data_IF_208366851838
#
_entry.id   IF_208366851838
#
_cell.length_a   1.000
_cell.length_b   1.000
_cell.length_c   1.000
_cell.angle_alpha   90.00
_cell.angle_beta   90.00
_cell.angle_gamma   90.00
#
_symmetry.space_group_name_H-M   'P 1'
#
loop_
_entity.id
_entity.type
_entity.pdbx_description
1 polymer ?
#
# COMPACT_ATOMS: atom_id res chain seq x y z
N UNK A 1 -6.83 22.82 17.68
CA UNK A 1 -7.14 22.16 16.74
C UNK A 1 -8.03 21.66 15.72
N UNK A 2 -9.43 22.39 16.20
CA UNK A 2 -10.71 22.42 15.42
C UNK A 2 -10.33 22.18 13.69
N UNK A 3 -8.98 22.85 13.32
CA UNK A 3 -9.08 22.41 11.98
C UNK A 3 -8.49 21.28 11.10
N UNK A 4 -7.94 20.37 12.11
CA UNK A 4 -7.63 18.84 11.89
C UNK A 4 -8.33 18.33 12.29
N UNK A 5 -8.73 18.32 13.85
CA UNK A 5 -9.71 17.50 14.74
C UNK A 5 -10.99 17.78 15.12
N UNK A 6 -11.24 19.11 14.94
CA UNK A 6 -12.58 19.59 15.35
C UNK A 6 -13.59 20.28 14.50
N UNK A 7 -13.79 20.08 13.17
CA UNK A 7 -14.40 20.09 12.22
C UNK A 7 -15.50 18.96 12.43
N UNK A 8 -16.58 19.14 13.14
CA UNK A 8 -18.14 18.36 12.98
C UNK A 8 -17.87 17.84 12.11
N UNK A 9 -18.30 16.15 11.82
CA UNK A 9 -18.59 15.98 10.44
C UNK A 9 -20.17 16.46 9.81
N UNK A 10 -20.55 16.51 8.74
CA UNK A 10 -21.54 16.80 8.59
C UNK A 10 -22.58 15.71 9.00
N UNK A 11 -23.56 15.92 10.10
CA UNK A 11 -24.91 15.15 10.50
C UNK A 11 -25.90 14.88 10.07
N UNK A 12 -26.01 13.69 9.37
CA UNK A 12 -27.00 13.54 8.29
C UNK A 12 -27.81 12.79 8.97
N UNK A 13 -29.68 12.84 9.10
CA UNK A 13 -30.29 12.32 9.93
C UNK A 13 -30.46 11.69 9.35
N UNK A 14 -30.32 10.71 10.94
CA UNK A 14 -30.04 8.68 10.55
C UNK A 14 -31.13 8.43 11.94
N UNK A 15 -31.85 7.43 11.29
CA UNK A 15 -32.87 6.66 12.41
C UNK A 15 -32.30 5.61 13.36
N UNK A 16 -30.88 5.98 13.78
CA UNK A 16 -29.62 5.03 14.15
C UNK A 16 -29.28 5.82 15.80
N UNK A 17 -30.09 5.86 16.57
CA UNK A 17 -29.51 6.51 17.71
C UNK A 17 -28.18 6.19 18.80
N UNK A 18 -27.75 4.95 17.61
CA UNK A 18 -26.43 4.00 18.91
C UNK A 18 -25.27 4.70 18.06
N UNK A 19 -25.15 5.22 16.97
CA UNK A 19 -24.27 5.83 16.16
C UNK A 19 -24.09 7.25 15.83
N UNK A 20 -23.28 8.29 15.56
CA UNK A 20 -23.14 9.70 15.53
C UNK A 20 -23.07 9.30 13.89
N UNK A 21 -22.53 8.69 13.47
CA UNK A 21 -22.14 9.03 11.88
C UNK A 21 -21.80 7.54 11.13
N UNK A 22 -23.23 6.86 11.26
CA UNK A 22 -23.35 5.84 10.40
C UNK A 22 -22.63 5.26 9.25
N UNK A 23 -22.77 6.26 8.17
CA UNK A 23 -22.30 6.20 6.82
C UNK A 23 -21.10 6.29 6.60
N UNK A 24 -20.07 6.97 7.67
CA UNK A 24 -18.60 7.08 7.44
C UNK A 24 -18.17 5.71 8.28
N UNK A 25 -18.73 5.36 9.15
CA UNK A 25 -18.98 4.26 10.02
C UNK A 25 -18.72 2.91 9.07
N UNK A 26 -19.56 2.74 8.42
CA UNK A 26 -20.21 1.87 7.66
C UNK A 26 -19.30 1.79 6.20
N UNK A 27 -18.99 2.81 5.87
CA UNK A 27 -17.66 2.53 5.23
C UNK A 27 -16.42 2.68 5.25
N UNK A 28 -15.82 3.09 6.53
CA UNK A 28 -14.47 2.25 6.83
C UNK A 28 -14.61 0.67 6.99
N UNK A 29 -15.77 0.53 8.18
CA UNK A 29 -16.23 -0.89 8.23
C UNK A 29 -15.50 -2.19 7.15
N UNK A 30 -16.27 -1.39 5.91
CA UNK A 30 -16.64 -2.09 4.35
C UNK A 30 -15.40 -2.20 4.21
N UNK A 31 -14.18 -1.11 4.16
CA UNK A 31 -12.68 -0.59 3.47
C UNK A 31 -12.42 -2.19 4.54
N UNK A 32 -12.32 -1.97 5.63
CA UNK A 32 -11.12 -2.65 6.67
C UNK A 32 -11.60 -4.61 6.01
N UNK A 33 -13.05 -4.35 5.79
CA UNK A 33 -13.26 -5.98 6.01
C UNK A 33 -12.92 -6.62 4.65
N UNK A 34 -12.58 -5.52 3.28
CA UNK A 34 -12.67 -5.78 1.68
C UNK A 34 -11.10 -5.82 1.93
N UNK A 35 -10.33 -4.62 2.80
CA UNK A 35 -8.56 -4.91 2.66
C UNK A 35 -8.21 -6.04 3.37
N UNK A 36 -8.83 -6.37 4.06
CA UNK A 36 -8.52 -8.12 4.83
C UNK A 36 -8.52 -9.22 4.00
N UNK A 37 -9.52 -8.97 3.42
CA UNK A 37 -10.40 -10.37 2.50
C UNK A 37 -9.07 -10.39 1.15
N UNK A 38 -8.67 -8.77 0.51
CA UNK A 38 -7.85 -8.92 -0.34
C UNK A 38 -6.22 -9.16 -0.15
N UNK A 39 -6.23 -9.24 1.59
CA UNK A 39 -4.47 -9.08 2.20
C UNK A 39 -4.59 -10.72 2.36
N UNK A 40 -5.77 -11.75 2.63
CA UNK A 40 -5.58 -12.96 2.60
C UNK A 40 -5.64 -13.76 1.42
N UNK A 41 -6.42 -13.13 0.53
CA UNK A 41 -6.87 -14.10 -1.11
C UNK A 41 -5.15 -13.86 -1.77
N UNK A 42 -4.32 -12.44 -1.61
CA UNK A 42 -3.31 -12.11 -2.24
C UNK A 42 -2.10 -12.69 -1.22
N UNK A 43 -2.11 -13.31 0.11
CA UNK A 43 -1.04 -14.41 0.67
C UNK A 43 -1.51 -15.64 0.11
N UNK A 44 -2.73 -16.00 0.26
CA UNK A 44 -2.91 -17.90 -0.28
C UNK A 44 -2.87 -17.96 -1.61
N UNK A 45 -3.68 -17.10 -2.13
CA UNK A 45 -3.17 -17.43 -4.06
C UNK A 45 -2.55 -17.05 -4.28
N UNK A 46 -2.07 -15.61 -4.22
CA UNK A 46 -1.17 -14.62 -5.26
C UNK A 46 0.47 -14.86 -4.96
N UNK A 47 0.73 -14.95 -3.41
CA UNK A 47 2.53 -14.97 -3.40
C UNK A 47 3.17 -16.03 -3.25
N UNK A 48 2.39 -17.40 -4.28
CA UNK A 48 3.29 -18.33 -4.33
C UNK A 48 2.55 -19.00 -6.10
N UNK A 49 3.38 -19.70 -6.77
CA UNK A 49 2.98 -20.57 -8.33
C UNK A 49 2.53 -21.99 -7.54
N UNK A 50 2.14 -22.24 -7.99
CA UNK A 50 2.03 -24.14 -7.84
C UNK A 50 2.90 -24.44 -9.41
N UNK A 51 3.62 -25.48 -9.57
CA UNK A 51 4.51 -25.70 -10.77
C UNK A 51 4.32 -27.54 -10.46
N UNK A 52 3.83 -28.59 -11.13
CA UNK A 52 3.80 -29.24 -10.77
C UNK A 52 3.61 -30.23 -9.41
N UNK A 53 2.58 -29.37 -8.64
CA UNK A 53 2.66 -30.18 -6.75
C UNK A 53 3.47 -29.17 -6.12
N UNK A 54 4.38 -28.70 -6.68
CA UNK A 54 5.38 -28.04 -5.56
C UNK A 54 5.48 -26.47 -5.74
N UNK A 55 5.20 -25.46 -4.30
CA UNK A 55 4.90 -24.27 -4.61
C UNK A 55 6.44 -23.30 -4.90
N UNK A 56 6.36 -23.37 -5.61
CA UNK A 56 7.45 -22.03 -5.85
C UNK A 56 7.70 -20.64 -5.56
N UNK A 57 8.09 -19.80 -5.14
CA UNK A 57 8.60 -18.95 -4.29
C UNK A 57 9.40 -17.99 -4.38
N UNK A 58 9.93 -17.69 -5.05
CA UNK A 58 10.58 -16.31 -5.87
C UNK A 58 10.56 -14.78 -5.50
N UNK A 59 11.43 -13.94 -5.90
CA UNK A 59 11.59 -12.91 -5.69
C UNK A 59 10.50 -11.67 -6.10
N UNK A 60 10.93 -12.02 -7.49
CA UNK A 60 9.69 -11.78 -8.25
C UNK A 60 8.15 -11.98 -8.19
N UNK A 61 7.87 -13.11 -7.56
CA UNK A 61 6.46 -13.67 -7.38
C UNK A 61 5.97 -12.62 -6.38
N UNK A 62 6.97 -12.65 -5.27
CA UNK A 62 6.46 -12.32 -3.80
C UNK A 62 5.45 -11.13 -4.29
N UNK A 63 4.25 -11.24 -3.21
CA UNK A 63 3.25 -10.16 -3.10
C UNK A 63 3.50 -9.89 -1.62
N UNK A 64 4.51 -10.10 -0.73
CA UNK A 64 4.39 -9.76 0.60
C UNK A 64 4.23 -8.11 0.92
N UNK A 65 4.41 -7.14 0.49
CA UNK A 65 4.66 -5.75 0.34
C UNK A 65 3.41 -5.34 0.13
N UNK A 66 2.33 -6.07 -0.98
CA UNK A 66 1.00 -5.61 -1.02
C UNK A 66 0.49 -6.10 -0.21
N UNK A 67 0.35 -7.74 0.56
CA UNK A 67 0.13 -8.24 1.74
C UNK A 67 0.22 -7.23 2.63
N UNK A 68 0.88 -6.55 3.33
CA UNK A 68 1.11 -5.75 4.07
C UNK A 68 0.77 -4.24 4.32
N UNK A 69 0.58 -4.03 2.58
CA UNK A 69 0.10 -2.70 2.70
C UNK A 69 -1.41 -2.73 2.59
N UNK A 70 -2.21 -3.93 2.12
CA UNK A 70 -4.00 -3.81 2.46
C UNK A 70 -3.97 -4.33 4.00
N UNK A 71 -3.21 -4.76 4.60
CA UNK A 71 -3.36 -5.11 6.04
C UNK A 71 -3.00 -3.74 6.85
N UNK A 72 -1.96 -2.78 6.52
CA UNK A 72 -2.21 -1.64 7.15
C UNK A 72 -3.40 -0.45 6.82
N UNK A 73 -4.03 -1.12 5.82
CA UNK A 73 -5.18 0.37 5.41
C UNK A 73 -6.52 -1.16 6.33
N UNK A 74 -6.23 -2.11 6.16
CA UNK A 74 -7.60 -2.63 7.44
C UNK A 74 -7.71 -2.30 8.80
N UNK A 75 -6.23 -2.15 9.18
CA UNK A 75 -5.91 -1.43 10.74
C UNK A 75 -6.45 -0.18 11.08
N UNK A 76 -6.04 0.84 9.69
CA UNK A 76 -6.70 2.34 9.72
C UNK A 76 -7.85 2.52 9.45
N UNK A 77 -8.25 1.05 8.40
CA UNK A 77 -10.04 1.66 8.45
C UNK A 77 -11.24 1.07 9.54
N UNK A 78 -10.45 -0.04 10.14
CA UNK A 78 -10.57 -0.19 11.78
C UNK A 78 -10.84 0.82 12.99
N UNK A 79 -9.03 1.34 12.86
CA UNK A 79 -9.12 2.68 13.45
C UNK A 79 -10.27 3.72 13.60
N UNK A 80 -10.47 3.84 12.49
CA UNK A 80 -11.17 5.18 11.94
C UNK A 80 -12.98 4.21 12.22
N UNK A 81 -13.14 3.53 12.01
CA UNK A 81 -14.62 2.19 12.22
C UNK A 81 -14.72 2.52 13.72
N UNK A 82 -13.71 2.28 14.90
CA UNK A 82 -14.01 2.76 16.42
C UNK A 82 -14.11 3.94 16.62
N UNK A 83 -13.21 5.22 15.81
CA UNK A 83 -13.72 6.22 16.25
C UNK A 83 -14.55 6.64 15.98
N UNK A 84 -15.40 6.60 15.10
CA UNK A 84 -16.74 7.13 14.70
C UNK A 84 -17.99 6.69 14.77
N UNK A 85 -17.50 5.27 15.70
CA UNK A 85 -18.46 4.23 16.07
C UNK A 85 -18.51 4.96 17.80
N UNK A 86 -17.41 5.43 18.40
CA UNK A 86 -17.69 5.64 19.70
C UNK A 86 -17.31 7.16 20.20
N UNK A 87 -17.68 8.20 18.61
CA UNK A 87 -18.10 9.66 18.58
C UNK A 87 -18.87 9.94 19.94
N UNK A 88 -19.99 9.48 20.31
CA UNK A 88 -20.97 10.05 21.15
C UNK A 88 -20.13 9.32 22.46
N UNK A 89 -20.37 9.86 23.78
CA UNK A 89 -19.60 9.65 25.37
C UNK A 89 -18.23 9.38 25.13
N UNK A 90 -17.37 9.07 23.98
CA UNK A 90 -15.86 8.87 24.74
C UNK A 90 -15.27 10.07 24.95
N UNK A 91 -14.16 9.49 26.00
CA UNK A 91 -13.00 10.52 26.80
C UNK A 91 -12.47 11.45 25.41
N UNK A 92 -12.24 12.49 25.72
CA UNK A 92 -11.44 13.26 24.79
C UNK A 92 -10.09 12.65 24.21
N UNK A 93 -9.71 11.65 25.31
CA UNK A 93 -8.38 11.64 25.73
C UNK A 93 -8.37 9.73 24.93
N UNK A 94 -8.98 9.32 24.75
CA UNK A 94 -9.47 8.03 23.78
C UNK A 94 -9.80 8.46 22.12
N UNK A 95 -10.38 9.67 22.24
CA UNK A 95 -10.50 9.84 20.90
C UNK A 95 -9.31 10.75 20.20
N UNK A 96 -8.29 11.30 20.80
CA UNK A 96 -6.73 11.76 20.29
C UNK A 96 -5.98 10.75 20.01
N UNK A 97 -6.36 9.60 21.21
CA UNK A 97 -5.27 8.13 20.84
C UNK A 97 -5.66 7.68 19.46
N UNK A 98 -6.80 7.67 18.93
CA UNK A 98 -7.34 6.60 17.88
C UNK A 98 -6.83 7.53 16.75
N UNK A 99 -7.26 9.14 17.16
CA UNK A 99 -6.70 10.04 15.68
C UNK A 99 -5.22 9.62 15.25
N UNK A 100 -4.26 10.22 16.59
CA UNK A 100 -2.70 9.51 16.76
C UNK A 100 -1.89 8.17 16.04
N UNK A 101 -2.86 7.21 16.46
CA UNK A 101 -2.50 5.68 16.08
C UNK A 101 -2.56 5.68 14.50
N UNK A 102 -4.10 6.64 14.10
CA UNK A 102 -4.62 7.03 12.60
C UNK A 102 -3.49 7.13 11.97
N UNK A 103 -2.99 8.53 12.48
CA UNK A 103 -1.99 8.28 11.29
C UNK A 103 -0.71 8.30 11.27
N UNK A 104 -0.09 7.32 12.17
CA UNK A 104 0.75 6.54 12.21
C UNK A 104 1.17 5.43 11.16
N UNK A 105 -0.34 4.55 11.53
CA UNK A 105 -0.60 3.67 10.67
C UNK A 105 -1.14 4.12 9.35
N UNK A 106 -1.24 5.28 9.30
CA UNK A 106 -1.34 5.99 7.61
C UNK A 106 -0.34 6.22 7.00
N UNK A 107 1.17 7.12 7.52
CA UNK A 107 2.22 6.85 7.34
C UNK A 107 2.77 5.33 6.99
N UNK A 108 2.40 4.44 7.89
CA UNK A 108 2.84 3.25 7.28
C UNK A 108 2.49 2.20 5.91
N UNK A 109 1.09 3.04 5.76
CA UNK A 109 0.32 2.57 4.73
C UNK A 109 1.24 3.40 3.37
N UNK A 110 1.42 4.25 3.51
CA UNK A 110 1.99 5.03 2.33
C UNK A 110 3.38 4.93 2.18
N UNK A 111 4.22 4.37 3.22
CA UNK A 111 5.14 3.82 3.41
C UNK A 111 5.52 2.11 2.48
N UNK A 112 4.50 1.36 3.05
CA UNK A 112 4.66 -0.20 2.71
C UNK A 112 4.02 -0.05 0.99
N UNK A 113 3.14 0.90 0.44
CA UNK A 113 2.62 1.13 -0.96
C UNK A 113 4.44 1.71 -1.58
N UNK A 114 4.53 2.79 -1.09
CA UNK A 114 5.83 3.37 -1.39
C UNK A 114 7.29 1.93 -2.11
N UNK A 115 7.15 0.93 -1.43
CA UNK A 115 8.19 -0.26 -0.76
C UNK A 115 7.43 -1.30 -2.33
N UNK A 116 5.79 -0.96 -1.44
CA UNK A 116 5.22 -2.25 -3.12
C UNK A 116 5.58 -2.74 -4.84
N UNK A 117 5.34 -0.73 -4.77
CA UNK A 117 5.83 -0.34 -6.08
C UNK A 117 7.25 -0.41 -6.58
N UNK A 118 8.50 -0.02 -5.63
CA UNK A 118 9.51 -0.03 -5.76
C UNK A 118 10.23 -1.50 -5.98
N UNK A 119 9.93 -2.04 -5.57
CA UNK A 119 9.69 -3.73 -5.93
C UNK A 119 9.13 -4.29 -7.18
N UNK A 120 8.15 -3.97 -7.29
CA UNK A 120 7.35 -4.06 -8.66
C UNK A 120 8.25 -3.30 -9.58
N UNK A 121 8.53 -2.24 -9.39
CA UNK A 121 9.47 -1.68 -10.36
C UNK A 121 11.08 -2.00 -11.17
N UNK A 122 11.35 -2.62 -9.86
CA UNK A 122 12.98 -3.22 -9.50
C UNK A 122 12.92 -4.57 -10.67
N UNK A 123 12.05 -5.71 -9.93
CA UNK A 123 11.66 -6.50 -10.10
C UNK A 123 10.94 -7.40 -11.87
N UNK A 124 10.25 -6.70 -11.80
CA UNK A 124 9.05 -7.08 -12.97
C UNK A 124 9.03 -5.88 -13.74
N UNK A 125 9.51 -4.82 -13.92
CA UNK A 125 9.41 -3.66 -14.94
C UNK A 125 10.52 -3.37 -15.38
N UNK A 126 11.96 -3.94 -14.92
CA UNK A 126 12.92 -3.16 -15.53
C UNK A 126 14.11 -4.60 -15.67
N UNK A 127 13.61 -5.87 -16.02
CA UNK A 127 14.40 -6.74 -16.39
C UNK A 127 14.27 -7.05 -18.03
N UNK A 128 15.63 -6.90 -18.39
CA UNK A 128 16.05 -7.54 -19.47
C UNK A 128 17.17 -8.69 -19.16
N UNK A 129 17.82 -8.76 -18.31
CA UNK A 129 18.80 -9.83 -17.76
C UNK A 129 18.78 -10.40 -16.56
N UNK A 130 18.07 -10.55 -15.60
CA UNK A 130 18.04 -11.41 -14.52
C UNK A 130 17.79 -12.88 -14.99
N UNK A 131 19.14 -13.20 -15.51
CA UNK A 131 19.11 -15.11 -15.57
C UNK A 131 19.26 -15.32 -14.16
N UNK A 132 18.70 -16.46 -13.64
CA UNK A 132 18.77 -17.04 -13.24
C UNK A 132 20.33 -17.43 -13.04
N UNK A 133 21.37 -17.19 -11.96
CA UNK A 133 22.67 -17.99 -12.35
C UNK A 133 22.49 -19.31 -11.99
N UNK A 134 22.81 -20.24 -13.07
CA UNK A 134 23.00 -21.60 -13.02
C UNK A 134 22.85 -22.23 -11.43
N UNK A 135 21.94 -22.44 -11.12
CA UNK A 135 21.24 -23.45 -9.65
C UNK A 135 22.49 -24.86 -9.87
N UNK A 136 23.39 -24.77 -10.94
CA UNK A 136 24.25 -26.15 -10.87
C UNK A 136 25.46 -25.77 -10.39
N UNK A 137 25.70 -24.04 -10.13
CA UNK A 137 27.46 -24.11 -9.91
C UNK A 137 28.09 -25.12 -8.99
N UNK A 138 28.89 -25.75 -9.55
CA UNK A 138 29.92 -27.44 -9.02
C UNK A 138 30.44 -25.72 -7.49
N UNK A 139 30.09 -26.28 -6.52
CA UNK A 139 31.16 -25.79 -5.56
C UNK A 139 32.62 -25.82 -6.07
N UNK A 140 33.19 -24.67 -6.35
CA UNK A 140 34.64 -24.56 -6.97
C UNK A 140 35.14 -24.61 -5.16
N UNK A 141 36.61 -25.13 -5.07
CA UNK A 141 37.29 -24.88 -3.92
C UNK A 141 37.90 -23.51 -3.33
N UNK A 142 37.16 -22.50 -3.92
CA UNK A 142 37.80 -21.39 -3.73
C UNK A 142 36.27 -20.68 -3.06
N UNK A 143 34.84 -21.44 -2.47
CA UNK A 143 33.92 -20.60 -1.91
C UNK A 143 34.52 -19.80 -1.01
N UNK A 144 34.22 -18.66 -0.97
CA UNK A 144 34.12 -17.85 0.54
C UNK A 144 33.27 -18.09 1.29
N UNK A 145 34.49 -18.01 2.59
CA UNK A 145 33.94 -18.33 3.77
C UNK A 145 32.19 -17.91 4.23
N UNK A 146 31.57 -19.30 4.61
CA UNK A 146 29.88 -19.39 4.91
C UNK A 146 29.43 -17.77 5.23
N UNK A 147 30.05 -17.64 6.78
CA UNK A 147 30.00 -16.33 7.42
C UNK A 147 29.67 -15.03 6.55
N UNK A 148 31.00 -15.06 5.68
CA UNK A 148 30.90 -13.89 4.36
C UNK A 148 29.59 -13.71 3.66
N UNK A 149 29.23 -14.81 3.05
CA UNK A 149 27.68 -14.62 2.29
C UNK A 149 26.69 -14.50 3.05
N UNK A 150 26.73 -14.75 4.28
CA UNK A 150 25.59 -13.84 5.30
C UNK A 150 25.15 -12.77 5.10
N UNK A 151 26.74 -11.81 5.32
CA UNK A 151 26.53 -10.50 5.55
C UNK A 151 26.76 -9.62 3.82
N UNK A 152 27.29 -10.32 2.82
CA UNK A 152 27.13 -10.45 1.40
C UNK A 152 25.81 -9.89 0.95
N UNK A 153 24.36 -10.33 1.86
CA UNK A 153 23.10 -9.99 1.58
C UNK A 153 22.82 -8.87 2.06
N UNK A 154 23.22 -8.67 3.42
CA UNK A 154 23.14 -7.33 4.03
C UNK A 154 23.87 -5.83 3.55
N UNK A 155 24.98 -6.06 2.63
CA UNK A 155 25.74 -5.47 2.13
C UNK A 155 24.99 -5.72 0.24
N UNK A 156 24.02 -6.67 -0.32
CA UNK A 156 22.83 -6.00 -1.65
C UNK A 156 22.10 -4.74 -1.70
N UNK A 157 22.70 -3.90 -1.06
CA UNK A 157 22.43 -2.69 -1.37
C UNK A 157 20.79 -2.41 -1.10
N UNK A 158 20.30 -1.93 0.44
CA UNK A 158 19.56 -0.58 0.43
C UNK A 158 19.48 0.01 -0.89
N UNK A 159 18.74 0.43 -1.81
CA UNK A 159 19.05 1.23 -2.81
C UNK A 159 18.74 3.09 -2.41
N UNK A 160 19.49 3.45 -2.85
CA UNK A 160 19.65 4.91 -2.41
C UNK A 160 17.86 5.45 -2.28
N UNK A 161 16.96 4.73 -3.63
CA UNK A 161 15.70 5.21 -3.43
C UNK A 161 15.05 4.70 -2.10
N UNK A 162 15.48 3.57 -1.10
CA UNK A 162 15.08 2.32 -0.51
C UNK A 162 15.15 3.94 0.58
N UNK A 163 16.81 4.42 0.67
CA UNK A 163 17.06 5.36 1.83
C UNK A 163 15.93 5.89 2.00
N UNK A 164 15.81 6.84 0.80
CA UNK A 164 14.93 8.08 0.69
C UNK A 164 13.44 7.79 1.21
N UNK A 165 12.89 6.91 1.02
CA UNK A 165 11.63 6.27 1.04
C UNK A 165 11.90 6.35 2.66
N UNK A 166 12.69 5.56 3.42
CA UNK A 166 12.79 5.61 5.04
C UNK A 166 12.86 6.81 5.39
N UNK A 167 13.68 7.85 4.84
CA UNK A 167 14.04 9.40 5.64
C UNK A 167 12.67 9.85 5.24
N UNK A 168 11.80 9.69 3.98
CA UNK A 168 10.68 10.39 4.38
C UNK A 168 9.85 9.94 5.16
N UNK A 169 9.49 8.63 5.55
CA UNK A 169 9.03 7.61 6.66
C UNK A 169 9.27 8.03 8.17
N UNK A 170 10.63 8.71 7.93
CA UNK A 170 11.04 8.87 9.82
C UNK A 170 10.76 10.29 9.72
N UNK A 171 10.89 11.31 8.90
CA UNK A 171 10.52 12.65 8.55
C UNK A 171 8.83 12.60 9.14
N UNK A 172 8.32 12.07 8.31
CA UNK A 172 6.63 12.04 8.40
C UNK A 172 6.41 11.76 9.94
N UNK A 173 6.86 10.24 10.38
CA UNK A 173 6.78 10.37 11.63
C UNK A 173 7.04 11.38 13.17
N UNK A 174 8.23 12.16 12.75
CA UNK A 174 8.91 12.99 13.53
C UNK A 174 7.52 14.16 13.62
N UNK A 175 7.38 14.50 12.57
CA UNK A 175 6.23 15.72 12.47
C UNK A 175 4.84 15.13 12.83
N UNK A 176 4.67 14.02 12.95
CA UNK A 176 3.25 13.55 13.96
C UNK A 176 3.82 13.44 15.13
N UNK A 177 4.65 13.41 15.39
CA UNK A 177 5.39 13.48 16.78
C UNK A 177 5.30 15.26 17.26
N UNK A 178 6.04 15.81 16.64
CA UNK A 178 6.06 17.39 17.32
C UNK A 178 4.65 17.68 17.25
N UNK A 179 3.14 17.13 15.90
CA UNK A 179 1.82 18.08 16.43
C UNK A 179 1.25 17.57 17.06
N UNK A 180 1.81 15.70 18.25
CA UNK A 180 1.23 15.01 19.32
C UNK A 180 1.49 16.42 20.25
N UNK A 181 2.93 16.97 20.56
CA UNK A 181 3.68 17.28 21.75
C UNK A 181 3.14 19.06 21.47
N UNK A 182 2.85 19.45 19.96
CA UNK A 182 2.69 21.08 20.03
C UNK A 182 1.35 21.21 19.87
N UNK A 183 0.06 20.78 20.21
CA UNK A 183 -1.34 20.51 20.05
C UNK A 183 -2.05 21.78 20.79
N UNK A 184 -1.35 22.22 21.62
CA UNK A 184 -1.76 23.36 22.78
C UNK A 184 -0.93 24.89 22.55
N UNK A 185 -0.63 24.97 21.46
CA UNK A 185 0.18 26.94 21.29
C UNK A 185 -0.50 26.89 20.08
N UNK A 186 -0.67 28.00 20.40
CA UNK A 186 -1.28 29.27 19.00
C UNK A 186 -0.79 29.29 17.76
N UNK A 187 0.64 28.65 17.66
CA UNK A 187 0.71 28.67 16.19
C UNK A 187 0.33 27.51 15.47
N UNK A 188 -0.56 26.98 15.66
CA UNK A 188 -1.19 25.76 15.03
C UNK A 188 -1.32 25.68 13.54
N UNK A 189 -1.40 26.55 13.11
CA UNK A 189 -1.35 26.22 11.57
C UNK A 189 -0.70 26.48 10.59
N UNK A 190 0.75 26.97 11.68
CA UNK A 190 2.06 27.19 11.15
C UNK A 190 2.32 25.30 11.00
N UNK A 191 2.23 24.49 12.36
CA UNK A 191 2.85 23.34 12.04
C UNK A 191 1.77 22.00 11.68
N UNK A 192 0.50 22.51 11.35
CA UNK A 192 -0.19 21.65 10.52
C UNK A 192 -0.36 21.70 9.11
N UNK A 193 0.20 23.26 8.25
CA UNK A 193 0.61 23.30 6.51
C UNK A 193 2.03 22.53 6.72
N UNK A 194 3.01 22.75 7.78
CA UNK A 194 4.27 21.80 7.45
C UNK A 194 3.92 20.52 7.76
N UNK A 195 3.53 19.73 8.15
CA UNK A 195 2.67 18.70 8.40
C UNK A 195 2.00 17.91 7.52
N UNK A 196 1.49 19.04 6.52
CA UNK A 196 0.77 18.91 5.19
C UNK A 196 1.99 18.58 3.87
N UNK A 197 2.96 19.36 4.13
CA UNK A 197 3.93 19.35 3.23
C UNK A 197 4.56 18.38 3.15
N UNK A 198 5.06 17.52 4.27
CA UNK A 198 5.65 16.38 4.70
C UNK A 198 4.77 15.28 4.44
N UNK A 199 3.67 15.54 4.23
CA UNK A 199 2.88 14.44 4.63
C UNK A 199 2.44 13.84 2.37
N UNK A 200 2.38 15.27 2.08
CA UNK A 200 2.43 15.70 0.52
C UNK A 200 4.07 14.52 -0.13
N UNK A 201 4.84 15.33 0.45
CA UNK A 201 6.02 14.67 -0.12
C UNK A 201 6.51 13.61 0.28
N UNK A 202 5.96 12.85 1.43
CA UNK A 202 5.88 11.42 1.50
C UNK A 202 5.17 10.78 -0.30
N UNK A 203 3.86 11.22 0.04
CA UNK A 203 3.16 10.96 -1.53
C UNK A 203 3.67 10.77 -2.79
N UNK A 204 4.56 11.61 -2.50
CA UNK A 204 5.36 11.93 -4.34
C UNK A 204 6.09 10.33 -4.52
N UNK A 205 6.69 9.91 -3.74
CA UNK A 205 7.60 8.98 -4.47
C UNK A 205 6.47 7.68 -4.97
N UNK A 206 5.05 7.41 -4.11
CA UNK A 206 3.88 6.84 -5.03
C UNK A 206 3.57 7.12 -6.49
N UNK A 207 4.00 8.40 -6.65
CA UNK A 207 2.93 9.03 -7.26
C UNK A 207 4.33 8.89 -8.86
N UNK A 208 5.61 9.18 -8.63
CA UNK A 208 6.64 8.98 -9.27
C UNK A 208 6.60 7.53 -9.95
N UNK A 209 6.88 6.78 -8.50
CA UNK A 209 7.02 5.23 -9.31
C UNK A 209 6.04 4.50 -10.11
N UNK A 210 4.19 4.91 -9.66
CA UNK A 210 3.32 4.84 -10.74
C UNK A 210 3.38 5.40 -12.02
N UNK A 211 3.78 6.52 -12.10
CA UNK A 211 4.18 7.00 -13.58
C UNK A 211 5.65 6.37 -14.69
N UNK A 212 6.59 6.07 -13.75
CA UNK A 212 7.51 5.34 -14.21
C UNK A 212 7.11 3.54 -14.60
N UNK A 213 6.76 2.65 -14.29
CA UNK A 213 5.39 1.53 -13.94
C UNK A 213 4.90 1.48 -15.41
N UNK A 214 3.70 2.75 -15.39
CA UNK A 214 2.74 3.27 -16.91
C UNK A 214 3.38 3.50 -17.63
N UNK A 215 4.13 4.58 -17.68
CA UNK A 215 5.18 4.85 -19.06
C UNK A 215 6.07 4.19 -19.38
N UNK A 216 6.80 2.98 -18.49
CA UNK A 216 7.83 2.46 -19.08
C UNK A 216 7.72 2.18 -20.10
N UNK A 217 8.91 1.92 -21.10
CA UNK A 217 8.31 1.71 -22.45
C UNK A 217 8.30 -0.24 -22.40
N UNK A 218 7.57 -0.90 -23.36
CA UNK A 218 7.18 -2.33 -23.07
C UNK A 218 8.80 -2.68 -24.11
N UNK A 219 10.13 -2.28 -23.53
CA UNK A 219 11.34 -2.74 -23.78
C UNK A 219 11.44 -4.48 -24.02
N UNK A 220 10.80 -5.09 -23.10
CA UNK A 220 10.92 -6.19 -22.99
C UNK A 220 9.48 -7.02 -23.12
N UNK A 221 8.92 -8.20 -23.42
CA UNK A 221 7.50 -8.71 -23.97
C UNK A 221 7.29 -9.39 -22.41
N UNK A 222 8.10 -8.91 -21.40
CA UNK A 222 7.68 -9.31 -20.43
C UNK A 222 7.12 -8.67 -19.32
N UNK A 223 7.19 -7.23 -19.99
CA UNK A 223 6.79 -5.98 -18.95
C UNK A 223 5.03 -6.05 -18.08
N UNK A 224 4.49 -5.49 -17.57
CA UNK A 224 3.47 -5.25 -17.29
C UNK A 224 2.21 -4.88 -18.26
N UNK A 225 1.43 -5.71 -18.27
CA UNK A 225 0.24 -5.32 -19.11
C UNK A 225 -0.37 -3.96 -19.31
N UNK A 226 -1.08 -3.60 -20.45
CA UNK A 226 -1.39 -2.69 -20.67
C UNK A 226 -2.37 -2.36 -19.63
N UNK A 227 -3.52 -3.44 -19.23
CA UNK A 227 -4.46 -3.62 -18.19
C UNK A 227 -3.87 -3.44 -16.74
N UNK A 228 -3.12 -3.67 -16.14
CA UNK A 228 -2.23 -3.89 -15.37
C UNK A 228 -1.89 -2.21 -15.15
N UNK A 229 -1.18 -1.56 -16.10
CA UNK A 229 -0.98 -0.06 -16.03
C UNK A 229 -2.43 0.77 -15.65
N UNK A 230 -3.23 -0.08 -16.31
CA UNK A 230 -4.62 0.82 -16.44
C UNK A 230 -5.27 0.90 -14.53
N UNK A 231 -5.61 -0.37 -14.45
CA UNK A 231 -5.78 -0.19 -12.62
C UNK A 231 -4.64 0.09 -12.04
N UNK A 232 -3.58 -0.19 -12.09
CA UNK A 232 -2.53 1.01 -11.25
C UNK A 232 -2.51 2.46 -11.03
N UNK A 233 -2.67 2.97 -12.35
CA UNK A 233 -3.21 5.01 -12.72
C UNK A 233 -4.46 4.40 -11.70
N UNK A 234 -5.75 3.98 -12.42
CA UNK A 234 -6.77 4.33 -11.70
C UNK A 234 -6.77 3.90 -10.27
N UNK A 235 -6.00 3.20 -9.63
CA UNK A 235 -6.04 2.79 -8.11
C UNK A 235 -5.54 4.28 -7.58
N UNK A 236 -4.43 4.32 -7.93
CA UNK A 236 -3.68 5.42 -7.57
C UNK A 236 -4.34 6.57 -7.56
N UNK A 237 -5.31 7.46 -8.80
CA UNK A 237 -6.15 8.52 -8.85
C UNK A 237 -6.85 8.13 -7.51
N UNK A 238 -7.72 7.43 -7.66
CA UNK A 238 -8.57 7.58 -6.31
C UNK A 238 -7.83 7.16 -5.37
N UNK A 239 -6.44 6.45 -4.88
CA UNK A 239 -6.49 6.84 -3.75
C UNK A 239 -5.97 8.20 -3.16
N UNK A 240 -5.48 9.08 -4.27
CA UNK A 240 -5.08 10.67 -3.59
C UNK A 240 -6.30 11.49 -2.78
N UNK A 241 -7.83 10.83 -3.45
CA UNK A 241 -8.86 12.06 -2.30
C UNK A 241 -8.85 10.38 -1.05
N UNK A 242 -8.36 9.97 -0.97
CA UNK A 242 -8.53 9.36 0.48
C UNK A 242 -6.77 8.97 1.41
N UNK A 243 -6.03 9.71 0.74
CA UNK A 243 -4.92 10.08 1.56
C UNK A 243 -4.99 11.49 2.12
N UNK A 244 -5.78 12.63 1.47
CA UNK A 244 -6.34 13.18 2.11
C UNK A 244 -6.74 13.14 3.64
N UNK A 245 -6.86 13.71 4.83
CA UNK A 245 -7.85 13.32 6.19
C UNK A 245 -9.28 13.94 5.95
N UNK A 246 -10.28 13.25 7.05
CA UNK A 246 -11.53 13.54 6.48
C UNK A 246 -11.81 14.84 6.48
N UNK A 247 -11.42 15.59 7.58
CA UNK A 247 -11.61 16.86 8.40
C UNK A 247 -11.09 18.00 6.71
N UNK A 248 -10.28 17.86 6.13
CA UNK A 248 -9.91 18.44 5.49
C UNK A 248 -11.14 18.76 3.62
N UNK A 249 -11.42 17.71 3.84
CA UNK A 249 -12.95 17.61 3.34
C UNK A 249 -13.97 17.97 3.64
N UNK A 250 -14.07 18.00 4.79
CA UNK A 250 -15.02 18.46 5.71
C UNK A 250 -15.18 20.08 5.41
N UNK A 251 -14.11 20.65 5.48
CA UNK A 251 -14.25 22.20 5.18
C UNK A 251 -14.28 22.81 3.96
N UNK A 252 -13.60 21.89 2.73
CA UNK A 252 -13.72 21.98 1.83
C UNK A 252 -15.37 21.79 0.97
N UNK A 253 -15.95 21.19 1.51
CA UNK A 253 -17.52 20.88 0.90
C UNK A 253 -18.65 21.62 1.95
N UNK A 254 -19.57 21.84 1.33
CA UNK A 254 -20.87 22.35 2.22
C UNK A 254 -21.16 21.16 3.31
N UNK A 255 -21.50 21.39 3.98
CA UNK A 255 -22.04 20.76 5.40
C UNK A 255 -23.25 20.26 5.61
N UNK A 256 -24.14 20.40 4.19
CA UNK A 256 -24.91 19.90 3.71
C UNK A 256 -24.95 18.46 3.32
N UNK A 257 -26.28 17.43 3.98
CA UNK A 257 -26.30 16.31 3.76
C UNK A 257 -26.97 16.33 2.04
N UNK A 258 -25.93 15.71 1.08
CA UNK A 258 -26.23 15.35 -0.38
C UNK A 258 -27.44 14.46 -0.64
N UNK A 259 -27.31 13.36 -0.13
CA UNK A 259 -28.19 12.62 0.26
C UNK A 259 -28.93 12.38 1.35
N UNK A 260 -30.12 11.77 1.91
CA UNK A 260 -30.87 11.30 2.65
C UNK A 260 -30.04 11.21 4.23
N UNK A 261 -29.05 10.16 3.58
CA UNK A 261 -28.07 9.70 4.43
C UNK A 261 -26.65 9.92 4.37
N UNK A 262 -26.38 10.75 3.22
CA UNK A 262 -25.07 10.63 2.96
C UNK A 262 -24.23 11.89 2.66
N UNK A 263 -23.42 12.71 2.94
CA UNK A 263 -22.21 13.47 2.86
C UNK A 263 -21.85 13.82 1.51
N UNK A 264 -21.43 14.55 1.09
CA UNK A 264 -20.01 14.94 -0.13
C UNK A 264 -18.87 14.21 0.58
N UNK A 265 -18.69 14.04 1.70
CA UNK A 265 -17.69 13.70 2.74
C UNK A 265 -17.40 12.20 2.50
N UNK A 266 -18.45 11.81 3.35
CA UNK A 266 -19.02 10.23 2.55
C UNK A 266 -18.58 9.58 1.37
N UNK A 267 -19.24 10.22 0.02
CA UNK A 267 -18.94 9.83 -1.04
C UNK A 267 -17.40 10.18 -1.43
N UNK A 268 -17.00 10.79 -1.02
CA UNK A 268 -15.59 11.08 -1.65
C UNK A 268 -14.60 9.54 -1.01
N UNK A 269 -14.88 9.15 0.37
CA UNK A 269 -14.86 8.29 1.20
C UNK A 269 -14.73 7.00 0.60
N UNK A 270 -15.88 6.44 -0.11
CA UNK A 270 -16.52 5.64 -0.61
C UNK A 270 -15.50 5.17 -2.04
N UNK A 271 -15.14 5.89 -2.88
CA UNK A 271 -13.86 6.27 -3.58
C UNK A 271 -12.65 4.99 -3.40
N UNK A 272 -12.93 5.13 -1.91
CA UNK A 272 -11.79 3.92 -1.39
C UNK A 272 -11.89 2.44 -2.08
N UNK A 273 -13.06 2.17 -1.77
CA UNK A 273 -13.38 0.78 -2.15
C UNK A 273 -12.58 0.52 -3.70
N UNK A 274 -13.36 1.40 -4.80
CA UNK A 274 -12.68 1.10 -6.03
C UNK A 274 -11.09 1.06 -6.28
N UNK A 275 -10.15 2.47 -5.14
CA UNK A 275 -8.51 2.04 -5.07
C UNK A 275 -8.50 0.44 -4.67
N UNK A 276 -9.07 0.06 -3.66
CA UNK A 276 -8.74 -1.31 -3.32
C UNK A 276 -9.27 -2.31 -4.64
N UNK A 277 -10.23 -2.08 -4.78
CA UNK A 277 -10.45 -3.30 -5.88
C UNK A 277 -9.38 -3.01 -7.62
N UNK A 278 -9.38 -2.13 -7.78
CA UNK A 278 -8.11 -1.38 -8.81
C UNK A 278 -6.53 -2.39 -8.34
N UNK A 279 -5.99 -1.98 -7.08
CA UNK A 279 -4.90 -2.76 -6.63
C UNK A 279 -4.38 -4.16 -6.74
N UNK A 280 -6.26 -4.39 -6.31
CA UNK A 280 -6.17 -6.29 -6.45
C UNK A 280 -6.44 -6.85 -7.39
N UNK A 281 -6.92 -6.19 -8.88
CA UNK A 281 -6.88 -6.54 -10.21
C UNK A 281 -5.43 -5.82 -10.74
N UNK A 282 -4.94 -5.22 -10.12
CA UNK A 282 -3.39 -5.43 -10.21
C UNK A 282 -2.65 -6.67 -10.08
N UNK A 283 -2.72 -6.52 -9.43
CA UNK A 283 -2.26 -7.60 -8.77
C UNK A 283 -1.84 -9.27 -9.16
N UNK A 284 -3.42 -9.44 -9.81
CA UNK A 284 -3.89 -10.22 -10.30
C UNK A 284 -3.73 -10.32 -11.53
N UNK A 285 -3.33 -9.15 -12.24
CA UNK A 285 -2.92 -9.51 -13.86
C UNK A 285 -1.51 -9.66 -13.51
N UNK A 286 -0.65 -8.92 -12.86
CA UNK A 286 0.64 -9.42 -12.61
C UNK A 286 0.88 -10.64 -12.12
N UNK A 287 0.11 -11.36 -11.22
CA UNK A 287 0.51 -12.57 -10.87
C UNK A 287 0.36 -14.08 -12.29
N UNK A 288 -0.78 -13.47 -13.10
CA UNK A 288 -1.13 -14.64 -14.17
C UNK A 288 -0.22 -14.25 -14.67
N UNK A 289 0.58 -13.04 -15.25
CA UNK A 289 1.58 -12.81 -16.40
C UNK A 289 2.91 -13.91 -15.36
N UNK A 290 3.56 -13.92 -14.53
CA UNK A 290 4.71 -14.36 -13.92
C UNK A 290 4.30 -16.10 -13.46
N UNK A 291 2.92 -16.40 -13.15
CA UNK A 291 2.80 -17.99 -13.44
C UNK A 291 3.14 -18.19 -14.75
N UNK A 292 2.81 -17.71 -15.72
CA UNK A 292 3.04 -18.40 -17.35
C UNK A 292 4.81 -18.11 -17.77
N UNK A 293 5.03 -17.42 -17.06
CA UNK A 293 6.81 -17.18 -17.25
C UNK A 293 7.28 -18.22 -15.97
N UNK A 294 6.90 -18.35 -14.77
CA UNK A 294 7.34 -19.30 -14.21
C UNK A 294 7.32 -20.89 -14.87
N UNK A 295 6.03 -20.73 -15.14
CA UNK A 295 5.93 -22.51 -15.79
C UNK A 295 6.77 -23.02 -16.98
N UNK A 296 7.00 -21.59 -17.95
CA UNK A 296 7.75 -21.87 -19.31
C UNK A 296 8.85 -22.34 -18.34
N UNK A 297 9.74 -21.35 -17.72
CA UNK A 297 11.10 -20.96 -17.15
C UNK A 297 11.28 -23.01 -16.57
N UNK A 298 10.23 -23.08 -15.92
CA UNK A 298 10.65 -24.68 -15.27
C UNK A 298 10.59 -25.92 -15.73
N UNK A 299 9.55 -25.60 -17.16
CA UNK A 299 9.89 -26.49 -18.19
C UNK A 299 10.92 -26.88 -18.75
N UNK A 300 11.07 -25.43 -19.46
CA UNK A 300 12.81 -25.35 -20.36
C UNK A 300 13.67 -26.04 -19.15
N UNK A 301 13.85 -25.66 -17.69
CA UNK A 301 15.10 -26.00 -17.45
C UNK A 301 14.82 -27.80 -17.14
N UNK A 302 13.90 -28.29 -17.12
CA UNK A 302 13.17 -29.87 -16.87
C UNK A 302 14.00 -30.08 -18.07
N UNK A 303 13.30 -29.70 -19.50
CA UNK A 303 13.80 -30.28 -20.47
C UNK A 303 15.77 -30.05 -20.60
N UNK A 304 16.00 -29.13 -20.12
CA UNK A 304 17.74 -28.82 -20.56
C UNK A 304 18.22 -30.57 -19.55
N UNK A 305 17.85 -30.16 -18.43
CA UNK A 305 18.10 -31.27 -17.56
C UNK A 305 18.50 -32.68 -17.92
N UNK A 306 16.92 -32.70 -18.54
CA UNK A 306 17.03 -34.30 -19.00
C UNK A 306 17.04 -34.79 -20.47
N UNK A 307 17.46 -34.00 -20.76
CA UNK A 307 18.08 -33.90 -22.31
C UNK A 307 17.81 -35.28 -22.92
N UNK A 308 16.64 -35.60 -23.47
CA UNK A 308 16.34 -36.87 -24.14
C UNK A 308 16.52 -37.01 -25.33
N UNK A 309 17.42 -36.04 -25.89
CA UNK A 309 17.79 -36.41 -26.99
C UNK A 309 19.60 -36.90 -26.72
N UNK A 310 20.41 -37.50 -26.16
CA UNK A 310 21.27 -38.29 -25.72
C UNK A 310 20.79 -39.63 -25.63
N UNK A 311 19.61 -40.02 -25.34
CA UNK A 311 18.82 -41.47 -24.94
C UNK A 311 18.48 -41.36 -26.49
#
# INVERSE_FOLDING_TARGET
>A
MSLILGADLPSCPSSWHFVDYPSVTFTYAAIAAAALVFALVAGIKYNSVKVFNRSIRTENISNTLWILFYIFISLRATVNTLRYALADGSEETLDNYLIYSGLVIHGLTGFCLTLALNHQHKFRSTSPNAQPGPVGGKAGPNDPDPLLSKYGWLKKSVGWAELLYFALFLLYLAFVLVMIIRRDEDDEWVWVAVFLSVFGLQRVPVIVLVFLIALGKRDTPDGPTAWAKAYLVVGVFFSLTNDMPVHIWAELFPSECTFVFASWVDLIHVFYLPTLVCFFLFIRSEYLRNMEECIWTTVSQIQDTFDFRRF
#
